data_IF_237776756925
#
_entry.id   IF_237776756925
#
_cell.length_a   1.000
_cell.length_b   1.000
_cell.length_c   1.000
_cell.angle_alpha   90.00
_cell.angle_beta   90.00
_cell.angle_gamma   90.00
#
_symmetry.space_group_name_H-M   'P 1'
#
loop_
_entity.id
_entity.type
_entity.pdbx_description
1 polymer ?
#
# COMPACT_ATOMS: atom_id res chain seq x y z
N UNK A 1 1.57 9.95 -21.82
CA UNK A 1 0.78 10.50 -20.48
C UNK A 1 1.63 9.57 -19.57
N UNK A 2 2.25 10.54 -18.62
CA UNK A 2 2.67 10.08 -17.60
C UNK A 2 1.84 9.78 -16.32
N UNK A 3 1.72 8.64 -15.99
CA UNK A 3 0.66 8.25 -14.82
C UNK A 3 1.82 8.73 -13.53
N UNK A 4 1.35 9.15 -12.20
CA UNK A 4 1.71 9.39 -11.22
C UNK A 4 0.96 8.21 -10.04
N UNK A 5 1.54 7.55 -9.44
CA UNK A 5 0.83 6.80 -8.21
C UNK A 5 1.04 7.93 -6.59
N UNK A 6 0.31 7.57 -6.10
CA UNK A 6 -0.17 8.18 -5.02
C UNK A 6 0.39 7.06 -3.43
N UNK A 7 1.24 7.71 -2.53
CA UNK A 7 1.67 6.79 -1.63
C UNK A 7 1.39 7.66 -0.44
N UNK A 8 1.64 7.16 0.82
CA UNK A 8 1.89 7.31 2.20
C UNK A 8 3.35 7.69 2.38
N UNK A 9 3.99 8.69 2.65
CA UNK A 9 5.05 9.28 3.01
C UNK A 9 4.96 9.57 4.70
N UNK A 10 6.29 8.78 5.41
CA UNK A 10 6.64 8.80 6.60
C UNK A 10 7.83 9.42 7.30
N UNK A 11 8.08 10.58 7.34
CA UNK A 11 9.55 11.12 7.47
C UNK A 11 10.31 10.26 8.62
N UNK A 12 11.23 10.63 8.67
CA UNK A 12 12.56 10.03 9.78
C UNK A 12 12.23 10.64 11.15
N UNK A 13 12.56 9.71 12.20
CA UNK A 13 12.13 10.72 13.11
C UNK A 13 12.88 11.19 14.03
N UNK A 14 14.22 11.41 13.42
CA UNK A 14 15.61 12.22 14.14
C UNK A 14 15.85 13.39 13.55
N UNK A 15 14.89 14.09 12.73
CA UNK A 15 14.55 15.62 12.26
C UNK A 15 15.83 16.12 11.41
N UNK A 16 16.80 14.67 11.56
CA UNK A 16 17.56 14.96 9.82
C UNK A 16 17.71 14.43 9.03
N UNK A 17 18.34 14.65 7.89
CA UNK A 17 18.02 14.54 6.22
C UNK A 17 18.15 12.85 6.66
N UNK A 18 17.07 12.05 6.05
CA UNK A 18 17.27 10.73 5.91
C UNK A 18 18.12 10.02 5.36
N UNK A 19 18.90 9.15 5.58
CA UNK A 19 19.75 8.16 5.22
C UNK A 19 19.64 7.54 3.93
N UNK A 20 18.33 7.15 4.27
CA UNK A 20 18.02 6.73 2.90
C UNK A 20 16.21 6.72 2.86
N UNK A 21 15.81 6.47 1.49
CA UNK A 21 14.19 5.94 1.20
C UNK A 21 14.02 4.43 0.96
N UNK A 22 13.02 3.48 1.51
CA UNK A 22 12.42 2.68 1.62
C UNK A 22 11.32 2.72 1.07
N UNK A 23 11.14 2.17 -0.27
CA UNK A 23 9.58 2.02 -0.66
C UNK A 23 9.14 0.49 -1.02
N UNK A 24 7.91 0.98 -0.13
CA UNK A 24 7.10 -0.31 0.45
C UNK A 24 5.96 -0.60 -0.26
N UNK A 25 5.63 -1.64 -0.74
CA UNK A 25 4.50 -2.29 -1.92
C UNK A 25 4.01 -3.41 -1.22
N UNK A 26 2.84 -3.06 -1.12
CA UNK A 26 1.48 -3.91 -0.69
C UNK A 26 1.35 -5.08 -1.21
N UNK A 27 0.89 -6.16 -0.81
CA UNK A 27 0.42 -7.78 -1.27
C UNK A 27 -0.84 -7.08 -2.34
N UNK A 28 -1.05 -8.71 -2.75
CA UNK A 28 -2.61 -8.21 -3.66
C UNK A 28 -3.73 -8.56 -2.00
N UNK A 29 -4.95 -7.53 -2.49
CA UNK A 29 -5.62 -7.68 -1.22
C UNK A 29 -5.61 -6.49 -0.36
N UNK A 30 -4.27 -6.06 0.17
CA UNK A 30 -4.06 -5.02 1.15
C UNK A 30 -3.78 -3.62 0.53
N UNK A 31 -3.49 -2.65 1.34
CA UNK A 31 -3.38 -1.45 1.02
C UNK A 31 -2.22 -0.30 1.93
N UNK A 32 -1.85 0.74 1.33
CA UNK A 32 -0.80 1.36 1.65
C UNK A 32 -0.97 1.61 3.26
N UNK A 33 -2.36 1.77 4.01
CA UNK A 33 -2.14 1.86 5.19
C UNK A 33 -1.91 0.61 6.14
N UNK A 34 -1.90 -0.53 5.31
CA UNK A 34 -1.56 -1.47 6.07
C UNK A 34 -0.15 -1.71 6.10
N UNK A 35 0.55 -1.51 5.33
CA UNK A 35 1.91 -1.36 5.14
C UNK A 35 2.29 -0.26 6.27
N UNK A 36 1.98 0.88 6.43
CA UNK A 36 2.00 2.17 7.16
C UNK A 36 2.07 2.13 8.23
N UNK A 37 1.09 0.66 8.41
CA UNK A 37 1.00 0.13 9.97
C UNK A 37 1.92 -0.33 11.07
N UNK A 38 2.48 -0.93 10.07
CA UNK A 38 3.94 -2.27 10.20
C UNK A 38 5.39 -1.18 10.57
N UNK A 39 5.08 -0.11 10.09
CA UNK A 39 5.93 0.96 9.63
C UNK A 39 6.89 0.92 11.28
N UNK A 40 6.06 1.23 12.46
CA UNK A 40 6.64 1.40 13.59
C UNK A 40 7.94 0.39 14.06
N UNK A 41 7.28 -1.16 13.64
CA UNK A 41 8.11 -2.41 14.22
C UNK A 41 9.50 -2.46 13.59
N UNK A 42 10.02 -1.74 12.40
CA UNK A 42 10.90 -1.72 12.20
C UNK A 42 11.82 -0.62 12.67
N UNK A 43 12.99 -1.14 13.64
CA UNK A 43 14.14 0.16 14.37
C UNK A 43 15.08 1.15 13.45
N UNK A 44 14.61 1.76 12.15
CA UNK A 44 15.04 2.64 11.17
C UNK A 44 14.40 3.81 11.59
N UNK A 45 15.10 4.50 12.49
CA UNK A 45 14.56 6.12 12.88
C UNK A 45 15.20 7.24 11.58
N UNK A 46 16.29 6.97 11.68
CA UNK A 46 17.00 7.73 10.23
C UNK A 46 16.39 7.42 8.92
N UNK A 47 15.39 6.63 8.38
CA UNK A 47 14.88 6.25 7.03
C UNK A 47 13.83 6.97 6.99
N UNK A 48 13.46 7.19 5.69
CA UNK A 48 11.90 7.65 5.15
C UNK A 48 11.25 6.50 4.12
N UNK A 49 9.85 6.25 4.57
CA UNK A 49 9.26 5.41 4.23
C UNK A 49 8.21 5.84 3.08
N UNK A 50 8.03 5.46 2.06
CA UNK A 50 6.96 5.25 1.05
C UNK A 50 6.42 4.79 1.21
N UNK A 51 4.97 4.41 0.85
CA UNK A 51 4.14 3.31 0.81
C UNK A 51 3.36 3.18 -0.44
N UNK A 52 3.37 2.75 -1.31
CA UNK A 52 2.51 3.03 -2.76
C UNK A 52 0.87 2.93 -2.16
N UNK A 53 0.51 3.40 -2.77
CA UNK A 53 -1.58 3.89 -2.61
C UNK A 53 -1.86 3.51 -4.35
N UNK A 54 -2.02 2.93 -4.91
CA UNK A 54 -2.31 2.94 -6.72
C UNK A 54 -3.69 1.64 -6.77
N UNK A 55 -4.77 2.61 -7.19
CA UNK A 55 -6.12 2.14 -6.98
C UNK A 55 -6.80 2.12 -6.07
N UNK A 56 -8.07 2.47 -5.95
CA UNK A 56 -8.94 2.46 -4.45
C UNK A 56 -9.10 0.96 -4.47
N UNK A 57 -8.98 0.73 -3.28
CA UNK A 57 -9.75 -1.05 -3.05
C UNK A 57 -11.14 -0.89 -2.83
N UNK A 58 -11.46 -1.79 -2.77
CA UNK A 58 -11.49 -3.08 -3.59
C UNK A 58 -11.74 -3.43 -5.12
N UNK A 59 -10.89 -3.53 -5.69
CA UNK A 59 -10.90 -4.46 -7.08
C UNK A 59 -11.13 -5.85 -6.85
N UNK A 60 -12.58 -5.78 -6.33
CA UNK A 60 -12.67 -7.73 -6.55
C UNK A 60 -13.13 -7.45 -8.26
N UNK A 61 -12.54 -8.29 -8.85
CA UNK A 61 -12.72 -8.50 -10.11
C UNK A 61 -14.19 -9.57 -10.67
N UNK A 62 -14.60 -9.85 -9.69
CA UNK A 62 -15.90 -11.09 -9.40
C UNK A 62 -17.20 -9.76 -9.72
N UNK A 63 -16.95 -8.47 -10.36
CA UNK A 63 -17.85 -8.05 -11.19
C UNK A 63 -17.69 -8.15 -12.86
N UNK A 64 -18.09 -9.26 -13.30
CA UNK A 64 -18.30 -8.94 -14.41
C UNK A 64 -17.88 -10.50 -15.06
N UNK A 65 -17.78 -11.45 -15.26
CA UNK A 65 -18.22 -13.21 -16.10
C UNK A 65 -18.23 -14.49 -14.85
N UNK A 66 -19.36 -14.83 -14.60
CA UNK A 66 -19.55 -15.98 -14.40
C UNK A 66 -20.00 -16.01 -13.17
N UNK A 67 -20.86 -15.45 -12.35
CA UNK A 67 -21.91 -15.91 -11.63
C UNK A 67 -23.17 -16.59 -12.09
N UNK A 68 -23.10 -17.99 -12.57
CA UNK A 68 -24.14 -18.69 -12.64
C UNK A 68 -24.90 -18.71 -11.86
N UNK A 69 -26.15 -18.33 -11.57
CA UNK A 69 -27.03 -18.67 -10.23
C UNK A 69 -26.84 -20.47 -9.58
N UNK A 70 -26.17 -20.63 -8.45
CA UNK A 70 -26.64 -21.66 -7.91
C UNK A 70 -28.02 -21.65 -7.72
N UNK A 71 -28.56 -21.70 -7.98
CA UNK A 71 -30.38 -22.33 -7.38
C UNK A 71 -29.99 -23.31 -6.52
N UNK A 72 -30.49 -23.06 -5.35
CA UNK A 72 -30.75 -24.03 -4.41
C UNK A 72 -32.14 -25.01 -4.67
N UNK A 73 -32.00 -25.83 -4.96
CA UNK A 73 -33.35 -26.59 -5.47
C UNK A 73 -34.56 -26.46 -5.46
#
# INVERSE_FOLDING_TARGET
MTKTLEFISVPPKTGQPPKGLIVTLHGWGANAEDVAYLLPFFNLPDYQFCSECTFPYPQSSIVGHGMTKMKYV
#
